data_IF_358326049072
#
_entry.id   IF_358326049072
#
_cell.length_a   1.000
_cell.length_b   1.000
_cell.length_c   1.000
_cell.angle_alpha   90.00
_cell.angle_beta   90.00
_cell.angle_gamma   90.00
#
_symmetry.space_group_name_H-M   'P 1'
#
loop_
_entity.id
_entity.type
_entity.pdbx_description
1 polymer ?
#
# COMPACT_ATOMS: atom_id res chain seq x y z
N UNK A 1 -32.54 21.49 13.29
CA UNK A 1 -31.90 20.58 14.30
C UNK A 1 -31.09 19.38 13.18
N UNK A 2 -30.81 19.24 12.50
CA UNK A 2 -30.49 18.38 11.52
C UNK A 2 -29.72 17.02 12.08
N UNK A 3 -30.41 15.55 12.18
CA UNK A 3 -29.11 14.62 13.05
C UNK A 3 -28.10 14.87 11.90
N UNK A 4 -26.82 14.51 12.75
CA UNK A 4 -25.38 14.23 12.78
C UNK A 4 -25.94 12.82 11.70
N UNK A 5 -25.18 12.94 10.34
CA UNK A 5 -25.03 11.15 9.69
C UNK A 5 -23.51 11.35 9.56
N UNK A 6 -22.81 10.44 11.34
CA UNK A 6 -21.56 10.08 10.76
C UNK A 6 -21.44 8.45 10.37
N UNK A 7 -21.24 8.67 8.83
CA UNK A 7 -21.08 7.25 8.68
C UNK A 7 -20.04 6.58 9.25
N UNK A 8 -20.69 5.56 10.56
CA UNK A 8 -19.98 4.94 10.78
C UNK A 8 -19.17 3.77 10.36
N UNK A 9 -17.58 3.85 10.11
CA UNK A 9 -16.64 3.08 9.38
C UNK A 9 -17.11 1.60 9.35
N UNK A 10 -17.49 0.76 8.76
CA UNK A 10 -17.31 -0.65 8.72
C UNK A 10 -15.91 -1.27 9.74
N UNK A 11 -16.82 -1.48 11.00
CA UNK A 11 -15.72 -2.26 11.58
C UNK A 11 -15.43 -3.71 11.43
N UNK A 12 -15.97 -4.50 10.31
CA UNK A 12 -15.84 -5.89 9.43
C UNK A 12 -14.60 -6.17 8.66
N UNK A 13 -13.95 -7.05 9.32
CA UNK A 13 -12.73 -7.86 8.82
C UNK A 13 -13.03 -7.94 7.07
N UNK A 14 -11.95 -7.45 6.12
CA UNK A 14 -12.05 -7.87 4.91
C UNK A 14 -11.78 -9.26 4.77
N UNK A 15 -12.57 -10.44 3.61
CA UNK A 15 -12.57 -11.79 3.73
C UNK A 15 -11.96 -11.64 1.96
N UNK A 16 -10.56 -12.16 2.35
CA UNK A 16 -10.04 -12.48 0.72
C UNK A 16 -10.83 -13.13 0.16
N UNK A 17 -11.32 -12.97 -1.55
CA UNK A 17 -12.41 -14.28 -2.10
C UNK A 17 -11.53 -15.44 -2.40
N UNK A 18 -11.73 -16.62 -1.49
CA UNK A 18 -10.79 -17.31 -1.84
C UNK A 18 -11.47 -18.59 -3.10
N UNK A 19 -12.38 -18.23 -3.51
CA UNK A 19 -12.80 -19.53 -4.51
C UNK A 19 -12.31 -18.90 -5.86
N UNK A 20 -11.52 -20.11 -6.32
CA UNK A 20 -10.99 -20.67 -7.43
C UNK A 20 -11.62 -21.26 -8.52
N UNK A 21 -11.65 -20.81 -9.88
CA UNK A 21 -12.26 -21.66 -10.80
C UNK A 21 -11.07 -22.40 -10.86
N UNK A 22 -11.33 -24.29 -11.16
CA UNK A 22 -10.61 -25.01 -11.54
C UNK A 22 -9.96 -24.65 -13.21
N UNK A 23 -9.42 -24.97 -13.45
CA UNK A 23 -8.71 -25.19 -14.73
C UNK A 23 -8.50 -23.93 -16.01
N UNK A 24 -8.26 -23.11 -15.52
CA UNK A 24 -8.66 -21.34 -16.86
C UNK A 24 -7.18 -21.78 -17.66
N UNK A 25 -7.68 -21.70 -18.86
CA UNK A 25 -6.68 -21.85 -19.84
C UNK A 25 -5.57 -20.61 -19.54
N UNK A 26 -4.78 -20.60 -19.68
CA UNK A 26 -4.16 -19.16 -19.13
C UNK A 26 -2.99 -19.24 -19.75
N UNK A 27 -2.10 -18.55 -20.92
CA UNK A 27 -0.94 -18.39 -21.21
C UNK A 27 -0.25 -17.03 -20.48
N UNK A 28 0.76 -17.27 -19.67
CA UNK A 28 1.69 -16.22 -18.71
C UNK A 28 2.55 -15.14 -20.60
N UNK A 29 2.12 -14.06 -19.93
CA UNK A 29 2.58 -13.12 -21.16
C UNK A 29 3.44 -12.09 -20.11
N UNK A 30 4.22 -11.29 -20.71
CA UNK A 30 5.12 -10.24 -20.38
C UNK A 30 4.43 -9.13 -19.54
N UNK A 31 2.91 -8.64 -20.07
CA UNK A 31 2.02 -7.97 -18.80
C UNK A 31 1.15 -8.50 -17.70
N UNK A 32 1.91 -9.82 -17.93
CA UNK A 32 1.45 -10.38 -16.03
C UNK A 32 2.68 -10.23 -14.94
N UNK A 33 3.31 -10.41 -16.16
CA UNK A 33 5.02 -10.42 -14.70
C UNK A 33 4.96 -8.79 -14.54
N UNK A 34 4.63 -8.09 -15.47
CA UNK A 34 4.74 -6.68 -15.08
C UNK A 34 3.26 -6.10 -13.80
N UNK A 35 2.46 -7.03 -14.10
CA UNK A 35 1.15 -6.74 -13.10
C UNK A 35 1.71 -7.24 -11.75
N UNK A 36 2.41 -8.27 -11.43
CA UNK A 36 2.89 -8.84 -10.43
C UNK A 36 4.06 -8.05 -9.84
N UNK A 37 5.28 -7.47 -10.84
CA UNK A 37 6.23 -6.63 -9.77
C UNK A 37 4.97 -5.48 -9.63
N UNK A 38 4.66 -4.74 -10.13
CA UNK A 38 4.00 -3.64 -9.10
C UNK A 38 2.68 -3.71 -8.10
N UNK A 39 2.40 -5.29 -8.05
CA UNK A 39 1.57 -5.55 -7.12
C UNK A 39 2.63 -6.19 -6.15
N UNK A 40 4.05 -6.33 -6.24
CA UNK A 40 4.83 -6.46 -5.27
C UNK A 40 5.18 -4.69 -4.80
N UNK A 41 5.80 -4.75 -5.65
CA UNK A 41 5.85 -2.89 -5.17
C UNK A 41 5.11 -2.08 -4.15
N UNK A 42 3.99 -2.40 -4.53
CA UNK A 42 2.92 -1.54 -3.91
C UNK A 42 2.01 -2.03 -2.77
N UNK A 43 2.37 -3.39 -2.76
CA UNK A 43 1.34 -4.34 -1.70
C UNK A 43 0.07 -4.60 -2.07
N UNK A 44 -0.72 -3.74 -2.13
CA UNK A 44 -2.01 -3.80 -2.60
C UNK A 44 -2.03 -2.81 -4.07
N UNK A 45 -2.91 -3.53 -4.62
CA UNK A 45 -3.54 -2.48 -5.97
C UNK A 45 -5.28 -2.27 -6.14
N UNK A 46 -5.40 -1.59 -6.52
CA UNK A 46 -7.26 -1.98 -7.40
C UNK A 46 -7.07 -2.22 -8.47
N UNK A 47 -8.29 -1.99 -9.82
CA UNK A 47 -7.86 -2.49 -10.77
C UNK A 47 -7.56 -1.21 -11.44
N UNK A 48 -8.24 -0.20 -11.32
CA UNK A 48 -7.84 1.03 -11.78
C UNK A 48 -6.47 1.55 -11.75
N UNK A 49 -5.73 1.23 -10.12
CA UNK A 49 -4.70 1.62 -10.34
C UNK A 49 -3.52 0.82 -11.29
N UNK A 50 -3.92 -0.74 -11.54
CA UNK A 50 -3.05 -1.63 -12.22
C UNK A 50 -2.91 -1.27 -13.49
N UNK A 51 -4.52 -0.54 -13.88
CA UNK A 51 -4.61 -0.21 -15.46
C UNK A 51 -4.15 1.04 -15.80
N UNK A 52 -3.64 2.13 -15.06
CA UNK A 52 -3.09 3.40 -14.64
C UNK A 52 -0.89 3.00 -14.83
N UNK A 53 -1.26 1.85 -14.35
CA UNK A 53 0.08 1.22 -14.11
C UNK A 53 0.74 1.07 -15.31
N UNK A 54 -0.03 -0.66 -15.45
CA UNK A 54 0.78 -1.89 -16.30
C UNK A 54 0.23 -1.53 -18.14
N UNK A 55 -1.37 -0.50 -17.97
CA UNK A 55 -2.21 -0.62 -18.92
C UNK A 55 -2.84 1.02 -19.49
N UNK A 56 -1.52 1.78 -19.08
CA UNK A 56 -1.69 3.63 -19.67
C UNK A 56 -2.71 3.51 -20.94
N UNK A 57 -1.71 3.03 -22.02
CA UNK A 57 -2.52 3.29 -23.58
C UNK A 57 -4.38 2.41 -23.72
N UNK A 58 -3.90 1.67 -23.18
CA UNK A 58 -5.63 0.84 -23.25
C UNK A 58 -6.79 1.91 -22.96
N UNK A 59 -7.35 2.23 -23.72
CA UNK A 59 -8.74 3.14 -23.34
C UNK A 59 -9.64 2.55 -22.63
N UNK A 60 -9.67 1.02 -22.21
CA UNK A 60 -10.95 0.08 -22.02
C UNK A 60 -10.26 -0.86 -20.85
N UNK A 61 -10.88 -1.32 -19.89
CA UNK A 61 -10.59 -2.32 -18.71
C UNK A 61 -10.26 -3.23 -18.67
N UNK A 62 -11.40 -3.28 -19.68
CA UNK A 62 -11.57 -5.17 -19.70
C UNK A 62 -10.12 -5.90 -20.18
N UNK A 63 -9.52 -5.24 -20.86
CA UNK A 63 -7.74 -6.48 -20.65
C UNK A 63 -7.50 -6.14 -19.65
N UNK A 64 -7.37 -5.34 -18.84
CA UNK A 64 -7.36 -5.28 -17.25
C UNK A 64 -7.45 -6.53 -16.39
N UNK A 65 -8.96 -6.41 -16.42
CA UNK A 65 -9.52 -7.37 -16.04
C UNK A 65 -9.32 -8.37 -16.08
N UNK A 66 -9.31 -8.95 -17.73
CA UNK A 66 -9.36 -10.50 -18.22
C UNK A 66 -8.10 -11.01 -17.54
N UNK A 67 -6.57 -10.48 -17.21
CA UNK A 67 -5.68 -10.72 -17.03
C UNK A 67 -5.42 -10.93 -15.41
N UNK A 68 -6.39 -10.22 -14.84
CA UNK A 68 -5.95 -10.14 -13.10
C UNK A 68 -6.94 -11.52 -12.97
N UNK A 69 -8.20 -11.54 -13.65
CA UNK A 69 -9.03 -12.89 -13.73
C UNK A 69 -8.28 -13.91 -13.76
N UNK A 70 -7.05 -14.70 -14.83
CA UNK A 70 -6.29 -15.66 -15.13
C UNK A 70 -5.47 -14.99 -13.54
N UNK A 71 -4.64 -14.22 -13.64
CA UNK A 71 -3.97 -14.35 -12.54
C UNK A 71 -4.16 -14.56 -11.28
N UNK A 72 -5.79 -14.42 -10.88
CA UNK A 72 -6.20 -15.01 -9.64
C UNK A 72 -6.81 -15.92 -9.45
N UNK A 73 -7.12 -16.69 -10.75
CA UNK A 73 -7.74 -18.11 -11.12
C UNK A 73 -6.24 -18.92 -10.96
N UNK A 74 -5.51 -18.70 -11.67
CA UNK A 74 -4.05 -19.69 -11.53
C UNK A 74 -3.46 -19.26 -10.13
N UNK A 75 -3.95 -18.53 -9.36
CA UNK A 75 -2.99 -18.40 -7.95
C UNK A 75 -1.91 -17.32 -7.66
N UNK A 76 -1.81 -16.37 -8.80
CA UNK A 76 -0.03 -15.75 -8.43
C UNK A 76 -0.71 -14.40 -8.20
N UNK A 77 -2.50 -14.33 -8.05
CA UNK A 77 -2.82 -12.88 -7.27
C UNK A 77 -4.19 -13.55 -6.00
N UNK A 78 -4.11 -12.71 -4.58
CA UNK A 78 -5.55 -12.63 -4.37
C UNK A 78 -6.51 -11.77 -4.26
N UNK A 79 -7.57 -11.88 -4.45
CA UNK A 79 -8.46 -10.78 -4.57
C UNK A 79 -9.04 -10.21 -2.93
N UNK A 80 -9.32 -8.75 -3.13
CA UNK A 80 -10.15 -8.50 -1.58
C UNK A 80 -11.65 -7.58 -2.31
N UNK A 81 -12.39 -8.46 -1.98
CA UNK A 81 -13.06 -6.85 -2.53
C UNK A 81 -13.67 -5.89 -1.42
N UNK A 82 -12.70 -4.44 -1.77
CA UNK A 82 -13.84 -3.66 -0.83
C UNK A 82 -15.17 -3.37 -0.37
N UNK A 83 -15.48 -2.58 1.29
CA UNK A 83 -16.86 -2.71 1.80
C UNK A 83 -16.96 -1.59 0.77
N UNK A 84 -18.35 -1.41 0.02
CA UNK A 84 -19.01 0.03 0.03
C UNK A 84 -20.40 0.29 0.16
N UNK A 85 -20.37 1.17 0.73
CA UNK A 85 -21.67 1.67 1.33
C UNK A 85 -23.09 1.38 0.30
N UNK A 86 -23.74 0.84 1.01
CA UNK A 86 -25.32 0.72 0.18
C UNK A 86 -25.21 2.08 -0.93
N UNK A 87 -25.54 1.61 -2.34
CA UNK A 87 -26.15 2.75 -2.80
C UNK A 87 -24.56 3.31 -3.51
N UNK A 88 -23.00 3.52 -3.25
CA UNK A 88 -22.17 3.86 -3.62
C UNK A 88 -21.53 3.09 -4.32
N UNK A 89 -22.28 1.82 -5.56
CA UNK A 89 -21.70 1.36 -6.56
C UNK A 89 -21.05 0.14 -6.18
N UNK A 90 -20.33 -0.41 -7.09
CA UNK A 90 -19.51 -1.47 -6.96
C UNK A 90 -17.93 -1.54 -6.49
N UNK A 91 -17.36 -1.83 -5.45
CA UNK A 91 -15.82 -2.05 -5.18
C UNK A 91 -15.13 -2.56 -6.04
N UNK A 92 -14.00 -1.75 -6.13
CA UNK A 92 -13.00 -1.61 -6.93
C UNK A 92 -12.29 -2.51 -6.26
N UNK A 93 -12.17 -3.75 -6.83
CA UNK A 93 -11.34 -5.06 -6.70
C UNK A 93 -9.95 -4.89 -6.27
N UNK A 94 -9.40 -5.19 -4.93
CA UNK A 94 -8.55 -4.60 -4.76
C UNK A 94 -7.11 -6.14 -4.83
N UNK A 95 -5.81 -6.12 -5.38
CA UNK A 95 -5.33 -7.52 -6.03
C UNK A 95 -4.16 -7.26 -4.77
N UNK A 96 -3.42 -8.59 -4.30
CA UNK A 96 -2.23 -8.63 -3.66
C UNK A 96 -1.53 -10.16 -4.20
N UNK A 97 -0.27 -9.89 -3.89
CA UNK A 97 0.62 -10.97 -4.43
C UNK A 97 0.80 -12.48 -3.80
N UNK A 98 0.34 -13.56 -4.34
CA UNK A 98 -0.02 -14.52 -3.19
C UNK A 98 1.77 -15.40 -3.86
N UNK A 99 2.11 -16.52 -2.49
CA UNK A 99 2.78 -17.17 -2.60
C UNK A 99 4.05 -17.57 -4.08
N UNK A 100 2.59 -18.42 -5.12
CA UNK A 100 3.25 -18.79 -6.68
C UNK A 100 3.61 -17.61 -7.14
N UNK A 101 2.86 -16.33 -6.93
CA UNK A 101 3.37 -15.27 -7.96
C UNK A 101 4.43 -14.35 -7.72
N UNK A 102 4.73 -14.46 -6.51
CA UNK A 102 6.23 -14.02 -5.73
C UNK A 102 7.64 -15.14 -5.93
N UNK A 103 6.98 -16.31 -6.41
CA UNK A 103 7.70 -17.78 -6.58
C UNK A 103 8.22 -17.46 -8.32
N UNK A 104 7.31 -16.75 -8.73
CA UNK A 104 7.07 -16.64 -10.56
C UNK A 104 7.91 -14.93 -10.90
N UNK A 105 7.77 -13.76 -9.79
CA UNK A 105 8.86 -13.16 -10.38
C UNK A 105 10.37 -13.27 -9.61
N UNK A 106 10.48 -14.47 -8.72
CA UNK A 106 11.79 -14.74 -7.85
C UNK A 106 12.95 -15.10 -9.69
N UNK A 107 11.66 -16.04 -10.15
CA UNK A 107 12.36 -16.78 -10.99
C UNK A 107 12.51 -15.79 -12.67
N UNK A 108 12.04 -14.74 -13.08
CA UNK A 108 11.81 -13.73 -13.75
C UNK A 108 12.66 -12.60 -13.97
N UNK A 109 12.82 -12.37 -12.52
CA UNK A 109 13.67 -11.10 -12.27
C UNK A 109 14.60 -11.66 -10.63
N UNK A 110 15.48 -12.01 -11.18
CA UNK A 110 16.03 -12.63 -10.03
C UNK A 110 16.86 -11.39 -9.13
N UNK A 111 16.95 -10.23 -9.69
CA UNK A 111 17.53 -8.81 -8.82
C UNK A 111 16.32 -8.35 -8.20
N UNK A 112 14.92 -8.73 -8.79
CA UNK A 112 13.84 -7.86 -7.61
C UNK A 112 13.10 -8.55 -6.47
N UNK A 113 13.13 -7.61 -5.67
CA UNK A 113 13.06 -7.81 -3.80
C UNK A 113 11.78 -8.35 -3.95
N UNK A 114 11.74 -9.77 -3.57
CA UNK A 114 10.17 -10.43 -3.71
C UNK A 114 9.79 -10.17 -1.98
N UNK A 115 8.93 -9.31 -2.18
CA UNK A 115 8.52 -8.75 -0.75
C UNK A 115 7.84 -9.52 0.11
N UNK A 116 8.08 -10.25 1.15
CA UNK A 116 7.38 -11.57 2.10
C UNK A 116 5.86 -10.37 3.11
N UNK A 117 4.73 -10.56 2.27
CA UNK A 117 4.04 -9.99 2.85
C UNK A 117 3.41 -11.47 4.07
N UNK A 118 3.46 -11.17 5.45
CA UNK A 118 2.69 -12.28 6.59
C UNK A 118 1.46 -12.80 5.61
N UNK A 119 1.33 -14.18 6.26
CA UNK A 119 0.06 -14.77 5.80
C UNK A 119 -0.81 -14.47 5.30
N UNK A 120 -1.40 -14.41 4.05
CA UNK A 120 -2.89 -14.23 3.88
C UNK A 120 -3.89 -14.23 4.16
N UNK A 121 -4.20 -13.68 5.63
CA UNK A 121 -5.99 -13.72 6.72
C UNK A 121 -5.88 -12.57 7.20
N UNK A 122 -7.30 -12.60 6.85
CA UNK A 122 -8.03 -10.99 7.62
C UNK A 122 -7.51 -9.81 7.37
N UNK A 123 -7.06 -9.06 6.32
CA UNK A 123 -7.16 -7.55 6.90
C UNK A 123 -8.25 -6.82 6.73
N UNK A 124 -7.97 -5.98 8.01
CA UNK A 124 -8.84 -5.44 8.58
C UNK A 124 -9.56 -4.28 7.36
N UNK A 125 -10.28 -3.46 7.80
CA UNK A 125 -11.14 -2.48 7.01
C UNK A 125 -10.29 -1.16 6.12
N UNK A 126 -9.75 -0.56 7.56
CA UNK A 126 -8.87 0.58 7.67
C UNK A 126 -7.49 0.03 7.06
N UNK A 127 -6.89 -0.85 7.86
CA UNK A 127 -5.44 -1.41 6.93
C UNK A 127 -5.69 -1.44 5.32
N UNK A 128 -6.45 -2.09 5.18
CA UNK A 128 -5.96 -2.61 3.38
C UNK A 128 -6.32 -1.02 2.41
N UNK A 129 -7.71 -0.29 3.68
CA UNK A 129 -7.99 1.20 2.72
C UNK A 129 -6.70 2.06 3.00
N UNK A 130 -6.28 2.30 4.33
CA UNK A 130 -5.22 2.92 4.61
C UNK A 130 -3.76 2.67 3.29
N UNK A 131 -4.01 1.19 3.19
CA UNK A 131 -2.63 0.63 2.46
C UNK A 131 -2.84 1.26 0.73
N UNK A 132 -4.28 1.29 0.43
CA UNK A 132 -4.42 1.31 -1.14
C UNK A 132 -4.57 3.13 -1.13
N UNK A 133 -4.70 3.91 0.02
CA UNK A 133 -4.91 5.22 -0.17
C UNK A 133 -3.18 5.82 -0.49
N UNK A 134 -2.17 5.34 0.43
CA UNK A 134 -0.81 5.51 0.58
C UNK A 134 -0.09 4.89 -1.01
N UNK A 135 -0.90 3.97 -1.62
CA UNK A 135 -0.30 3.25 -3.25
C UNK A 135 -0.93 4.57 -3.87
N UNK A 136 -2.07 4.99 -3.92
CA UNK A 136 -2.89 5.76 -4.65
C UNK A 136 -1.73 6.92 -4.78
N UNK A 137 -1.41 7.85 -3.54
CA UNK A 137 -0.57 8.98 -3.57
C UNK A 137 1.40 8.31 -4.02
N UNK A 138 1.68 7.37 -3.61
CA UNK A 138 2.68 7.07 -4.64
C UNK A 138 3.04 6.51 -6.00
N UNK A 139 2.26 6.61 -6.15
CA UNK A 139 1.72 6.19 -8.14
C UNK A 139 1.71 7.64 -8.18
N UNK A 140 0.82 8.38 -7.67
CA UNK A 140 0.66 9.80 -8.64
C UNK A 140 2.02 10.53 -8.22
N UNK A 141 2.38 10.38 -7.27
CA UNK A 141 4.23 10.71 -6.90
C UNK A 141 5.35 10.37 -8.07
N UNK A 142 4.98 9.24 -8.54
CA UNK A 142 5.97 8.29 -9.57
C UNK A 142 5.63 8.90 -11.18
N UNK A 143 4.05 9.21 -11.49
CA UNK A 143 3.78 9.74 -12.35
C UNK A 143 4.29 11.41 -12.08
N UNK A 144 4.19 11.70 -11.59
CA UNK A 144 4.27 13.64 -11.56
C UNK A 144 5.89 13.49 -11.70
N UNK A 145 6.70 12.76 -10.90
CA UNK A 145 7.92 13.07 -11.41
C UNK A 145 8.97 12.24 -12.63
N UNK A 146 7.65 11.05 -13.03
CA UNK A 146 8.06 10.91 -14.38
C UNK A 146 8.27 11.83 -15.46
N UNK A 147 9.65 11.60 -16.24
CA UNK A 147 10.43 12.69 -16.66
C UNK A 147 9.90 14.11 -16.61
N UNK A 148 10.58 14.29 -14.95
CA UNK A 148 10.77 15.64 -14.44
C UNK A 148 12.23 16.49 -14.66
N UNK A 149 12.55 17.01 -14.95
CA UNK A 149 13.88 17.57 -15.45
C UNK A 149 14.91 17.96 -14.41
N UNK A 150 14.16 18.48 -13.22
CA UNK A 150 15.08 18.94 -11.67
C UNK A 150 14.76 18.17 -10.65
N UNK A 151 14.13 17.05 -10.78
CA UNK A 151 13.92 16.21 -9.55
C UNK A 151 13.57 14.65 -9.58
N UNK A 152 13.86 13.87 -9.23
CA UNK A 152 13.14 12.27 -9.24
C UNK A 152 13.24 11.81 -7.51
N UNK A 153 12.27 10.36 -7.67
CA UNK A 153 12.15 10.10 -7.16
C UNK A 153 12.93 9.25 -6.65
N UNK A 154 13.93 9.40 -5.34
CA UNK A 154 15.34 8.35 -5.13
C UNK A 154 15.12 7.60 -4.29
N UNK A 155 13.91 7.32 -2.93
CA UNK A 155 13.41 6.16 -2.64
C UNK A 155 12.08 6.16 -2.00
N UNK A 156 11.35 5.62 -2.35
CA UNK A 156 9.82 5.52 -0.96
C UNK A 156 9.68 4.09 0.05
N UNK A 157 9.82 4.36 1.08
CA UNK A 157 9.36 2.78 2.10
C UNK A 157 8.23 3.51 2.67
N UNK A 158 7.04 2.55 2.25
CA UNK A 158 5.86 2.69 3.05
C UNK A 158 5.98 2.27 4.44
N UNK A 159 5.00 1.99 5.34
CA UNK A 159 5.12 1.85 6.46
C UNK A 159 5.19 0.68 6.72
N UNK A 160 4.49 -0.63 6.27
CA UNK A 160 4.36 -2.03 5.85
C UNK A 160 6.03 -2.42 5.77
N UNK A 161 6.53 -1.79 4.93
CA UNK A 161 8.48 -2.33 4.35
C UNK A 161 9.24 -1.95 5.44
N UNK A 162 8.91 -1.38 6.77
CA UNK A 162 9.55 -0.68 7.63
C UNK A 162 9.84 -2.25 8.76
N UNK A 163 8.90 -3.53 8.59
CA UNK A 163 8.66 -4.48 9.62
C UNK A 163 9.56 -5.39 8.63
N UNK A 164 9.71 -5.23 8.28
CA UNK A 164 10.80 -6.40 7.02
C UNK A 164 12.33 -6.03 7.30
N UNK A 165 12.83 -4.89 6.83
CA UNK A 165 14.14 -4.08 6.80
C UNK A 165 14.52 -3.96 8.02
N UNK A 166 13.48 -4.36 9.36
CA UNK A 166 15.07 -3.81 10.39
C UNK A 166 15.17 -4.85 10.88
N UNK A 167 14.87 -6.53 9.97
CA UNK A 167 15.47 -7.64 10.88
C UNK A 167 16.90 -7.95 10.35
N UNK A 168 16.81 -7.30 8.97
CA UNK A 168 18.66 -7.27 7.98
C UNK A 168 19.36 -6.27 8.03
N UNK A 169 19.11 -5.27 8.67
CA UNK A 169 20.51 -4.47 8.80
C UNK A 169 21.33 -4.32 9.27
N UNK A 170 22.21 -4.77 8.97
CA UNK A 170 23.93 -4.52 8.72
C UNK A 170 24.59 -3.69 8.31
N UNK A 171 24.33 -2.25 9.00
CA UNK A 171 24.88 -0.84 8.73
C UNK A 171 24.36 0.62 9.29
N UNK A 172 25.20 1.29 9.59
CA UNK A 172 24.96 3.13 10.05
C UNK A 172 23.45 3.34 9.38
N UNK A 173 22.86 2.71 8.50
CA UNK A 173 21.14 3.27 8.28
C UNK A 173 20.12 2.55 9.11
N UNK A 174 20.07 2.96 10.44
CA UNK A 174 19.05 2.55 11.10
C UNK A 174 18.11 3.97 10.60
N UNK A 175 17.09 3.60 9.83
CA UNK A 175 15.66 4.94 9.94
C UNK A 175 14.89 4.23 11.18
N UNK A 176 14.73 5.44 12.33
CA UNK A 176 13.72 5.26 12.85
C UNK A 176 12.46 5.81 11.98
N UNK A 177 11.72 5.21 12.27
CA UNK A 177 10.34 5.90 11.24
C UNK A 177 9.30 6.22 12.27
N UNK A 178 9.84 6.88 13.31
CA UNK A 178 9.50 7.25 14.36
C UNK A 178 9.83 8.78 15.22
N UNK A 179 9.31 9.27 15.74
CA UNK A 179 9.78 10.85 16.13
C UNK A 179 8.81 10.90 17.69
N UNK A 180 9.89 11.54 18.36
CA UNK A 180 8.95 11.69 20.23
C UNK A 180 9.03 13.37 19.76
N UNK A 181 7.36 13.44 19.75
CA UNK A 181 6.95 14.85 19.59
C UNK A 181 6.49 15.31 21.47
N UNK A 182 6.84 16.40 22.06
CA UNK A 182 6.17 17.10 23.09
C UNK A 182 5.21 18.29 22.79
N UNK A 183 3.84 17.18 22.88
CA UNK A 183 2.52 18.55 22.79
C UNK A 183 2.79 20.03 23.51
N UNK A 184 2.91 20.42 22.51
CA UNK A 184 3.34 22.10 23.30
C UNK A 184 2.47 22.45 24.45
N UNK A 185 1.37 22.32 25.02
CA UNK A 185 0.44 22.58 25.89
C UNK A 185 0.05 21.50 26.99
N UNK A 186 0.27 20.06 26.56
CA UNK A 186 -0.07 19.12 27.54
C UNK A 186 1.36 18.26 28.17
N UNK A 187 2.73 18.85 27.26
CA UNK A 187 3.95 18.56 27.47
C UNK A 187 3.74 17.01 27.50
N UNK A 188 2.82 16.53 27.54
CA UNK A 188 2.60 14.90 26.89
C UNK A 188 3.55 14.41 25.80
N UNK A 189 4.42 13.66 25.43
CA UNK A 189 4.93 12.71 24.71
C UNK A 189 4.51 11.77 23.82
N UNK A 190 4.55 12.00 22.35
CA UNK A 190 4.00 11.09 21.58
C UNK A 190 4.99 10.66 20.48
N UNK A 191 4.68 9.26 20.22
CA UNK A 191 5.61 8.60 19.34
C UNK A 191 4.24 8.40 17.94
N UNK A 192 4.87 9.15 16.71
CA UNK A 192 4.34 9.72 15.80
C UNK A 192 5.37 8.47 14.50
N UNK A 193 4.01 7.61 13.75
CA UNK A 193 5.04 6.83 12.88
C UNK A 193 4.49 7.20 11.58
N UNK A 194 5.09 7.86 10.64
CA UNK A 194 4.20 8.13 9.41
C UNK A 194 3.78 6.85 8.20
N UNK A 195 2.51 7.11 7.58
CA UNK A 195 2.26 6.31 6.73
C UNK A 195 3.58 5.75 5.49
N UNK A 196 4.47 6.82 5.35
CA UNK A 196 5.43 6.45 4.12
C UNK A 196 6.71 7.42 4.36
N UNK A 197 7.59 6.70 3.69
CA UNK A 197 8.99 8.12 3.79
C UNK A 197 9.14 8.16 2.27
N UNK A 198 9.39 9.86 1.96
CA UNK A 198 10.48 9.34 0.53
C UNK A 198 11.40 10.53 0.27
N UNK A 199 12.44 10.09 -0.24
CA UNK A 199 13.47 10.82 -1.00
C UNK A 199 13.15 11.73 -2.09
N UNK A 200 13.04 12.59 -1.86
CA UNK A 200 12.97 13.61 -3.49
C UNK A 200 14.62 13.91 -3.81
N UNK A 201 15.45 13.57 -5.22
CA UNK A 201 16.83 14.12 -5.61
C UNK A 201 17.14 15.16 -6.61
N UNK A 202 17.22 15.62 -6.45
CA UNK A 202 17.60 16.92 -7.40
C UNK A 202 18.59 16.54 -8.93
N UNK A 203 17.96 16.81 -10.11
CA UNK A 203 18.99 16.78 -10.70
C UNK A 203 19.55 18.05 -11.72
N UNK A 204 20.43 17.70 -12.30
CA UNK A 204 21.21 18.63 -13.34
C UNK A 204 21.58 19.78 -12.00
N UNK A 205 21.46 21.21 -11.88
CA UNK A 205 21.63 22.06 -11.44
C UNK A 205 21.58 21.57 -9.99
N UNK A 206 20.92 21.10 -9.59
CA UNK A 206 20.33 20.41 -8.26
C UNK A 206 20.51 18.97 -7.67
N UNK A 207 22.24 18.37 -8.67
CA UNK A 207 22.77 17.28 -8.22
C UNK A 207 23.21 17.19 -7.26
N UNK A 208 23.33 15.85 -6.35
CA UNK A 208 23.62 15.85 -5.08
C UNK A 208 22.56 16.40 -3.66
N UNK A 209 21.75 17.68 -4.24
CA UNK A 209 20.56 18.00 -3.29
C UNK A 209 19.37 16.63 -3.02
N UNK A 210 19.31 16.73 -1.91
CA UNK A 210 18.35 15.53 -1.65
C UNK A 210 17.50 16.18 -0.46
N UNK A 211 16.15 15.53 -0.40
CA UNK A 211 15.06 16.10 0.83
C UNK A 211 14.53 14.63 1.07
N UNK A 212 14.44 14.85 2.13
CA UNK A 212 13.35 13.44 3.12
C UNK A 212 11.98 14.23 3.52
N UNK A 213 11.02 13.00 3.38
CA UNK A 213 10.10 13.97 3.37
C UNK A 213 8.95 12.97 4.28
N UNK A 214 8.11 13.06 5.55
CA UNK A 214 7.24 12.07 6.32
C UNK A 214 5.96 12.33 5.30
N UNK A 215 5.31 11.14 5.58
CA UNK A 215 4.24 11.26 4.94
C UNK A 215 3.35 10.88 5.65
N UNK A 216 1.72 11.43 5.87
CA UNK A 216 0.90 11.15 6.57
C UNK A 216 -0.66 10.78 6.03
N UNK A 217 -1.27 9.82 5.63
CA UNK A 217 -2.45 10.03 4.75
C UNK A 217 -3.68 9.68 5.91
N UNK A 218 -4.20 11.07 5.96
CA UNK A 218 -5.34 11.07 7.03
C UNK A 218 -6.56 10.52 6.71
N UNK A 219 -7.31 9.99 7.27
CA UNK A 219 -8.79 9.00 7.11
C UNK A 219 -9.88 9.83 7.89
N UNK A 220 -9.41 11.05 9.36
CA UNK A 220 -10.35 11.00 9.96
C UNK A 220 -10.66 9.45 10.67
N UNK A 221 -9.92 8.97 10.96
CA UNK A 221 -10.13 7.27 11.68
C UNK A 221 -9.51 7.45 13.29
N UNK A 222 -8.75 8.54 13.43
CA UNK A 222 -8.35 8.33 14.99
C UNK A 222 -9.32 9.05 15.66
N UNK A 223 -10.41 8.76 16.32
CA UNK A 223 -11.02 8.91 17.40
C UNK A 223 -9.99 8.81 18.21
N UNK A 224 -9.22 9.33 19.25
CA UNK A 224 -8.32 9.94 20.06
C UNK A 224 -8.84 8.92 21.27
N UNK A 225 -8.71 7.45 21.51
CA UNK A 225 -9.00 7.21 22.48
C UNK A 225 -7.46 6.78 23.26
N UNK A 226 -7.06 7.93 23.71
CA UNK A 226 -6.16 7.97 24.52
C UNK A 226 -6.80 7.16 26.11
N UNK A 227 -6.71 6.11 26.41
CA UNK A 227 -7.02 4.92 27.38
C UNK A 227 -6.04 5.68 28.54
N UNK A 228 -6.29 6.81 29.27
CA UNK A 228 -5.79 6.79 30.46
C UNK A 228 -6.00 6.19 31.10
N UNK A 229 -4.65 5.35 31.63
CA UNK A 229 -4.86 4.60 32.92
C UNK A 229 -4.57 5.48 33.95
N UNK A 230 -5.38 5.39 34.45
CA UNK A 230 -5.25 5.62 36.12
C UNK A 230 -4.30 4.58 36.74
N UNK A 231 -3.72 5.18 37.12
CA UNK A 231 -2.54 4.72 38.41
C UNK A 231 -3.60 4.68 39.94
N UNK A 232 -4.44 3.96 40.54
CA UNK A 232 -4.43 3.64 41.46
C UNK A 232 -3.55 3.46 42.75
N UNK A 233 -3.64 4.89 43.44
CA UNK A 233 -2.14 4.59 44.48
C UNK A 233 -3.81 4.55 45.76
N UNK A 234 -3.80 3.70 46.64
CA UNK A 234 -4.27 3.29 47.70
C UNK A 234 -3.64 3.79 48.47
N UNK A 235 -3.54 4.61 49.37
CA UNK A 235 -3.29 4.86 51.05
C UNK A 235 -3.69 4.00 51.97
#
# INVERSE_FOLDING_TARGET
MSPNNELETPKRPYTPIMTRQQNVNFRLQERDLEILKVVNRYRYLRTNQIKRLVFPENRSIQSTRKRLKYLFHNGFLGRINPFVAPGAGQPDTAYFLEKSGAELIAQHFPDEEVKVYGKSGKVRYQFLSHALELSEFRMYLEIALSGHERIELGRFVADFEVKSHLQNATGHKRYKLWHELQHPISRQSFVVYPDGLFILKGKGSFEGVQKLFFLEVDRGTEGGNAKLKGTHQKG
#
